data_IF_562388002754
#
_entry.id   IF_562388002754
#
_cell.length_a   1.000
_cell.length_b   1.000
_cell.length_c   1.000
_cell.angle_alpha   90.00
_cell.angle_beta   90.00
_cell.angle_gamma   90.00
#
_symmetry.space_group_name_H-M   'P 1'
#
loop_
_entity.id
_entity.type
_entity.pdbx_description
1 polymer ?
#
# COMPACT_ATOMS: atom_id res chain seq x y z
N UNK A 1 -1.06 -1.81 4.48
CA UNK A 1 -2.19 -3.04 4.72
C UNK A 1 -3.43 -2.52 6.08
N UNK A 2 -4.28 -2.44 6.00
CA UNK A 2 -5.30 -2.20 7.02
C UNK A 2 -6.43 -3.27 7.45
N UNK A 3 -6.52 -3.50 8.84
CA UNK A 3 -7.37 -4.26 9.27
C UNK A 3 -8.46 -4.07 10.07
N UNK A 4 -9.84 -4.74 9.97
CA UNK A 4 -10.67 -3.56 10.76
C UNK A 4 -11.63 -4.79 10.94
N UNK A 5 -12.65 -4.57 12.37
CA UNK A 5 -13.53 -5.32 12.37
C UNK A 5 -15.08 -5.36 11.70
N UNK A 6 -15.25 -3.96 11.53
CA UNK A 6 -16.16 -3.73 10.34
C UNK A 6 -16.21 -2.88 9.67
N UNK A 7 -15.69 -1.52 9.36
CA UNK A 7 -16.03 -0.44 8.53
C UNK A 7 -14.98 0.16 8.86
N UNK A 8 -14.12 1.18 7.50
CA UNK A 8 -13.45 1.92 7.67
C UNK A 8 -11.78 1.97 7.30
N UNK A 9 -11.82 0.51 6.55
CA UNK A 9 -10.89 0.39 6.06
C UNK A 9 -9.96 0.74 4.88
N UNK A 10 -11.73 1.26 3.88
CA UNK A 10 -10.79 1.91 2.85
C UNK A 10 -10.71 3.79 3.07
N UNK A 11 -11.59 4.36 4.07
CA UNK A 11 -10.73 5.50 4.52
C UNK A 11 -9.77 5.62 5.22
N UNK A 12 -9.49 4.68 5.88
CA UNK A 12 -7.82 4.70 6.54
C UNK A 12 -6.90 4.23 5.53
N UNK A 13 -7.07 3.24 4.26
CA UNK A 13 -6.08 2.72 3.53
C UNK A 13 -5.76 4.23 2.70
N UNK A 14 -7.15 4.74 2.01
CA UNK A 14 -6.57 6.44 1.64
C UNK A 14 -6.03 7.38 1.96
N UNK A 15 -6.25 7.61 3.11
CA UNK A 15 -5.43 8.34 4.03
C UNK A 15 -3.88 8.05 4.34
N UNK A 16 -3.90 6.87 5.12
CA UNK A 16 -2.43 6.13 4.63
C UNK A 16 -1.56 6.40 3.17
N UNK A 17 -2.00 5.92 2.09
CA UNK A 17 -1.34 6.32 0.91
C UNK A 17 -1.10 7.21 0.30
N UNK A 18 -1.79 8.75 1.36
CA UNK A 18 -1.55 9.85 1.00
C UNK A 18 0.63 9.94 1.32
N UNK A 19 0.54 9.76 2.62
CA UNK A 19 2.05 9.74 2.94
C UNK A 19 2.80 9.55 2.06
N UNK A 20 2.88 8.40 1.43
CA UNK A 20 3.68 7.09 0.46
C UNK A 20 3.71 8.18 -0.90
N UNK A 21 2.87 9.02 -1.09
CA UNK A 21 2.56 9.41 -2.52
C UNK A 21 2.94 10.72 -2.41
N UNK A 22 2.87 11.64 -1.75
CA UNK A 22 3.57 12.79 -0.86
C UNK A 22 4.94 12.93 -0.62
N UNK A 23 5.73 11.82 -0.48
CA UNK A 23 7.25 11.44 -0.12
C UNK A 23 7.65 10.57 -1.41
N UNK A 24 7.43 10.40 -2.58
CA UNK A 24 7.34 10.00 -4.15
C UNK A 24 7.76 8.14 -3.72
N UNK A 25 7.09 7.66 -2.88
CA UNK A 25 7.14 6.28 -2.37
C UNK A 25 6.51 5.72 -3.27
N UNK A 26 6.65 4.42 -4.54
CA UNK A 26 6.08 3.61 -4.90
C UNK A 26 4.70 2.95 -3.92
N UNK A 27 3.70 3.35 -4.64
CA UNK A 27 2.99 2.16 -3.91
C UNK A 27 2.49 1.34 -4.29
N UNK A 28 2.51 -0.18 -4.15
CA UNK A 28 2.29 -1.43 -4.99
C UNK A 28 0.56 -1.91 -4.48
N UNK A 29 0.56 -2.59 -5.86
CA UNK A 29 -1.16 -2.61 -5.72
C UNK A 29 -1.24 -3.91 -5.82
N UNK A 30 -2.35 -4.30 -5.84
CA UNK A 30 -2.85 -5.66 -5.55
C UNK A 30 -4.39 -6.04 -6.18
N UNK A 31 -5.28 -7.23 -6.02
CA UNK A 31 -6.03 -7.22 -7.10
C UNK A 31 -7.10 -6.46 -5.88
N UNK A 32 -7.25 -6.06 -5.15
CA UNK A 32 -8.60 -5.34 -4.48
C UNK A 32 -7.50 -4.25 -3.28
N UNK A 33 -8.25 -3.53 -2.33
CA UNK A 33 -7.73 -2.69 -1.19
C UNK A 33 -7.39 -3.39 -0.33
N UNK A 34 -5.93 -3.03 0.08
CA UNK A 34 -4.98 -3.69 1.00
C UNK A 34 -5.84 -4.19 2.41
N UNK A 35 -6.89 -4.22 2.33
CA UNK A 35 -7.71 -4.96 3.73
C UNK A 35 -7.68 -6.21 4.37
N UNK A 36 -8.39 -6.68 5.47
CA UNK A 36 -8.96 -7.31 5.97
C UNK A 36 -9.66 -7.42 6.80
N UNK A 37 -10.52 -8.40 6.89
CA UNK A 37 -11.36 -8.54 8.59
C UNK A 37 -11.65 -9.40 9.44
N UNK A 38 -11.00 -8.58 10.87
CA UNK A 38 -11.14 -10.18 11.85
C UNK A 38 -10.52 -8.92 13.39
N UNK A 39 -10.94 -9.68 14.38
CA UNK A 39 -10.81 -9.18 15.85
C UNK A 39 -9.83 -10.01 15.81
N UNK A 40 -9.22 -11.00 15.53
CA UNK A 40 -8.54 -12.41 16.29
C UNK A 40 -8.07 -12.65 14.89
N UNK A 41 -6.99 -13.60 15.11
CA UNK A 41 -5.78 -13.67 13.68
C UNK A 41 -6.44 -15.12 13.42
N UNK A 42 -7.61 -15.89 13.89
CA UNK A 42 -8.53 -17.22 13.87
C UNK A 42 -9.33 -16.85 12.95
N UNK A 43 -9.81 -15.56 12.94
CA UNK A 43 -10.86 -14.76 12.73
C UNK A 43 -10.92 -13.74 11.11
N UNK A 44 -9.27 -13.39 11.36
CA UNK A 44 -8.73 -13.04 9.56
C UNK A 44 -8.22 -14.17 8.64
N UNK A 45 -8.23 -15.41 9.26
CA UNK A 45 -7.63 -16.56 8.32
C UNK A 45 -8.76 -17.13 8.06
N UNK A 46 -10.41 -16.95 8.06
CA UNK A 46 -11.33 -17.09 7.37
C UNK A 46 -11.71 -16.08 6.40
N UNK A 47 -11.18 -15.10 6.46
CA UNK A 47 -11.47 -13.85 5.61
C UNK A 47 -10.46 -14.04 3.95
N UNK A 48 -11.04 -15.02 3.93
CA UNK A 48 -9.90 -15.83 2.25
C UNK A 48 -9.62 -15.08 1.40
N UNK A 49 -10.60 -13.98 0.72
CA UNK A 49 -10.49 -12.94 0.19
C UNK A 49 -9.44 -11.74 0.45
N UNK A 50 -9.75 -11.20 1.69
CA UNK A 50 -8.66 -10.31 2.44
C UNK A 50 -7.22 -11.44 1.86
N UNK A 51 -6.68 -12.33 2.62
CA UNK A 51 -5.87 -13.56 2.72
C UNK A 51 -5.33 -13.40 0.70
N UNK A 52 -6.25 -13.71 -0.02
CA UNK A 52 -5.93 -13.89 -1.09
C UNK A 52 -5.26 -12.33 -1.80
N UNK A 53 -5.91 -10.94 -1.48
CA UNK A 53 -5.22 -9.87 -1.60
C UNK A 53 -3.71 -9.67 -1.31
N UNK A 54 -4.04 -10.27 0.50
CA UNK A 54 -2.65 -10.00 1.07
C UNK A 54 -1.49 -11.21 0.04
N UNK A 55 -1.63 -11.85 -0.54
CA UNK A 55 -0.67 -13.07 -0.80
C UNK A 55 -0.28 -12.41 -2.29
N UNK A 56 -1.28 -11.60 -2.68
CA UNK A 56 -0.82 -11.21 -4.25
C UNK A 56 -0.47 -9.74 -4.16
N UNK A 57 -0.45 -9.03 -3.31
CA UNK A 57 0.29 -7.79 -2.58
C UNK A 57 1.96 -8.15 -2.48
N UNK A 58 1.89 -9.40 -1.71
CA UNK A 58 3.29 -9.64 -1.31
C UNK A 58 4.21 -10.26 -2.90
N UNK A 59 3.20 -11.22 -3.43
CA UNK A 59 4.10 -11.59 -4.80
C UNK A 59 4.29 -10.28 -5.97
N UNK A 60 3.77 -8.91 -5.92
CA UNK A 60 3.80 -8.11 -6.48
C UNK A 60 5.10 -7.18 -5.43
N UNK A 61 5.21 -6.96 -4.25
CA UNK A 61 6.33 -6.45 -3.72
C UNK A 61 7.41 -6.73 -4.31
N UNK A 62 7.49 -8.57 -3.79
CA UNK A 62 8.92 -8.97 -4.18
C UNK A 62 9.05 -9.15 -5.81
N UNK A 63 8.34 -8.83 -7.17
CA UNK A 63 8.36 -8.73 -8.10
C UNK A 63 8.98 -7.10 -7.85
N UNK A 64 8.66 -6.53 -7.64
CA UNK A 64 8.71 -4.89 -7.59
C UNK A 64 10.43 -4.59 -7.51
N UNK A 65 10.35 -4.98 -5.93
CA UNK A 65 11.44 -4.99 -5.56
C UNK A 65 13.18 -5.98 -6.18
N UNK A 66 12.42 -6.97 -6.34
CA UNK A 66 13.57 -7.90 -7.04
C UNK A 66 14.12 -7.14 -8.72
N UNK A 67 12.80 -6.36 -9.27
CA UNK A 67 13.01 -5.87 -10.92
C UNK A 67 13.45 -4.53 -10.13
N UNK A 68 13.25 -3.95 -9.43
CA UNK A 68 13.93 -2.31 -8.79
C UNK A 68 15.72 -2.96 -8.73
N UNK A 69 15.90 -3.76 -8.13
CA UNK A 69 17.42 -4.58 -7.39
C UNK A 69 18.17 -4.73 -8.81
N UNK A 70 17.28 -5.18 -9.86
CA UNK A 70 18.35 -5.36 -11.30
C UNK A 70 18.25 -4.08 -11.86
N UNK A 71 17.29 -3.54 -11.74
CA UNK A 71 17.41 -2.39 -12.37
C UNK A 71 18.55 -1.10 -11.91
N UNK A 72 18.84 -1.66 -10.99
CA UNK A 72 20.02 -0.66 -10.12
C UNK A 72 19.98 0.78 -11.18
N UNK A 73 18.84 1.44 -10.83
CA UNK A 73 18.86 2.58 -10.99
C UNK A 73 18.99 3.15 -9.91
N UNK A 74 19.01 4.91 -9.92
CA UNK A 74 19.10 5.43 -8.60
C UNK A 74 18.18 6.28 -8.61
N UNK A 75 17.36 6.44 -7.51
CA UNK A 75 16.39 7.46 -7.26
C UNK A 75 16.75 8.81 -7.96
N UNK A 76 15.69 9.35 -8.93
CA UNK A 76 15.69 10.74 -8.90
C UNK A 76 15.57 11.58 -8.12
N UNK A 77 16.57 12.87 -7.92
CA UNK A 77 16.81 13.76 -6.87
C UNK A 77 15.62 14.20 -6.66
N UNK A 78 15.30 15.25 -5.77
CA UNK A 78 13.55 15.59 -5.71
C UNK A 78 14.08 17.03 -6.11
N UNK A 79 12.72 17.27 -6.41
CA UNK A 79 12.95 18.97 -6.62
C UNK A 79 12.63 19.79 -5.49
N UNK A 80 13.21 20.90 -5.70
CA UNK A 80 13.22 22.04 -4.50
C UNK A 80 11.36 22.38 -4.30
N UNK A 81 10.60 21.86 -3.12
CA UNK A 81 9.69 22.94 -3.04
C UNK A 81 9.40 24.12 -3.76
N UNK A 82 8.07 24.39 -4.16
CA UNK A 82 7.46 25.93 -4.30
C UNK A 82 6.20 25.70 -4.04
N UNK A 83 5.99 27.10 -2.85
CA UNK A 83 4.77 27.56 -2.21
C UNK A 83 4.05 28.53 -3.09
N UNK A 84 3.28 27.93 -3.18
CA UNK A 84 1.87 29.07 -3.77
C UNK A 84 0.68 29.13 -2.60
N UNK A 85 0.29 30.53 -2.44
CA UNK A 85 -1.10 30.36 -1.70
C UNK A 85 -2.39 30.19 -2.50
N UNK A 86 -3.25 29.23 -1.92
CA UNK A 86 -4.58 29.28 -2.81
C UNK A 86 -4.74 30.60 -2.94
N UNK A 87 -5.56 31.38 -4.24
CA UNK A 87 -6.76 32.55 -4.42
C UNK A 87 -8.06 32.23 -4.54
#
# INVERSE_FOLDING_TARGET
MVNCRRGGASAAFDRLNKYFTINQMPVISSQYWNSTHGLKPEEVRQDLEGLQTMRTLGNNMAYYLKSADKAALVRPEPETPVHTNFI
#
